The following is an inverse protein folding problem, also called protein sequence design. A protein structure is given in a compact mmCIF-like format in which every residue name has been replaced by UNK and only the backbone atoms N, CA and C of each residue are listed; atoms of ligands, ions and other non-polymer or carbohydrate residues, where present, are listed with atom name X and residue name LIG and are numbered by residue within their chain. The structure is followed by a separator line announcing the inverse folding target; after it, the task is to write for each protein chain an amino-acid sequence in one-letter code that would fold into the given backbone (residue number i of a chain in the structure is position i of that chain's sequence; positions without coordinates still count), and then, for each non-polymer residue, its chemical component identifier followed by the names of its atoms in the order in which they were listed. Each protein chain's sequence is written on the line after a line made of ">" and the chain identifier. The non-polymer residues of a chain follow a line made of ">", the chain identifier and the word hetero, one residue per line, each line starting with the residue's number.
data_IF_397451981570
#
_entry.id   IF_397451981570
#
_cell.length_a   1.000
_cell.length_b   1.000
_cell.length_c   1.000
_cell.angle_alpha   90.00
_cell.angle_beta   90.00
_cell.angle_gamma   90.00
#
_symmetry.space_group_name_H-M   'P 1'
#
loop_
_entity.id
_entity.type
_entity.pdbx_description
1 polymer ?
#
# COMPACT_ATOMS: atom_id res chain seq x y z
N UNK A 1 -10.63 -9.78 6.44
CA UNK A 1 -11.75 -9.69 5.48
C UNK A 1 -10.73 -8.49 4.26
N UNK A 2 -9.83 -8.27 4.42
CA UNK A 2 -8.79 -7.18 3.28
C UNK A 2 -8.32 -8.29 1.98
N UNK A 3 -7.96 -9.41 2.57
CA UNK A 3 -7.71 -10.57 1.33
C UNK A 3 -8.77 -10.91 0.58
N UNK A 4 -10.06 -11.28 1.19
CA UNK A 4 -11.01 -11.52 0.30
C UNK A 4 -11.45 -10.50 -0.36
N UNK A 5 -11.41 -9.09 -0.17
CA UNK A 5 -11.44 -8.04 -0.89
C UNK A 5 -10.31 -8.01 -2.25
N UNK A 6 -9.07 -8.20 -1.69
CA UNK A 6 -8.40 -8.17 -2.58
C UNK A 6 -8.67 -9.18 -3.61
N UNK A 7 -9.02 -10.44 -3.62
CA UNK A 7 -9.41 -11.71 -4.32
C UNK A 7 -10.38 -11.00 -5.04
N UNK A 8 -11.44 -10.43 -4.53
CA UNK A 8 -12.44 -9.58 -5.51
C UNK A 8 -11.73 -8.77 -6.90
N UNK A 9 -10.75 -7.71 -6.26
CA UNK A 9 -10.48 -6.79 -7.64
C UNK A 9 -9.75 -7.61 -8.62
N UNK A 10 -8.77 -8.70 -8.20
CA UNK A 10 -8.05 -9.36 -8.92
C UNK A 10 -9.41 -10.38 -9.91
N UNK A 11 -9.61 -11.26 -9.39
CA UNK A 11 -10.74 -12.36 -10.26
C UNK A 11 -12.03 -11.27 -10.96
N UNK A 12 -12.58 -10.51 -10.30
CA UNK A 12 -14.09 -9.89 -11.06
C UNK A 12 -13.59 -8.77 -11.63
N UNK A 13 -12.57 -7.86 -10.93
CA UNK A 13 -12.45 -6.29 -11.73
C UNK A 13 -10.73 -6.85 -12.55
N UNK A 14 -10.58 -7.97 -13.21
CA UNK A 14 -9.21 -8.08 -13.49
C UNK A 14 -7.93 -6.86 -13.36
N UNK A 15 -7.89 -6.49 -12.18
CA UNK A 15 -6.84 -5.70 -11.66
C UNK A 15 -5.88 -6.79 -11.26
N UNK A 16 -4.60 -6.30 -12.48
CA UNK A 16 -3.19 -6.83 -12.09
C UNK A 16 -2.72 -6.47 -10.95
N UNK A 17 -2.36 -8.26 -10.35
CA UNK A 17 -1.94 -8.10 -9.02
C UNK A 17 -0.46 -7.30 -8.95
N UNK A 18 0.10 -7.18 -9.63
CA UNK A 18 1.34 -5.90 -9.73
C UNK A 18 0.87 -4.68 -9.05
N UNK A 19 -0.49 -4.49 -9.47
CA UNK A 19 -1.06 -2.87 -9.06
C UNK A 19 -1.73 -3.13 -7.85
N UNK A 20 -1.26 -3.89 -6.81
CA UNK A 20 -1.98 -4.07 -5.37
C UNK A 20 -0.59 -4.70 -4.76
N UNK A 21 -0.87 -3.51 -3.55
CA UNK A 21 0.34 -4.09 -2.35
C UNK A 21 -0.20 -4.21 -1.43
N UNK A 22 0.16 -5.46 -0.93
CA UNK A 22 -0.69 -5.65 0.71
C UNK A 22 0.61 -5.81 1.49
N UNK A 23 0.48 -5.20 2.94
CA UNK A 23 1.61 -5.04 3.92
C UNK A 23 0.68 -5.41 4.96
N UNK A 24 1.08 -6.33 5.65
CA UNK A 24 0.53 -6.71 7.12
C UNK A 24 1.90 -6.44 7.96
N UNK A 25 1.92 -5.52 9.31
CA UNK A 25 2.77 -4.75 10.06
C UNK A 25 3.10 -6.16 11.45
N UNK A 26 2.48 -7.12 11.38
CA UNK A 26 2.41 -7.85 12.29
C UNK A 26 3.34 -9.34 11.85
N UNK A 27 3.39 -9.28 10.40
CA UNK A 27 4.47 -10.48 9.69
C UNK A 27 6.21 -9.93 9.81
N UNK A 28 7.14 -10.91 10.22
CA UNK A 28 8.18 -10.68 10.17
C UNK A 28 8.82 -9.76 9.35
N UNK A 29 8.60 -10.18 8.12
CA UNK A 29 9.19 -9.51 6.52
C UNK A 29 9.03 -7.93 6.85
N UNK A 30 7.88 -7.42 7.26
CA UNK A 30 8.15 -6.23 7.59
C UNK A 30 8.04 -5.58 8.75
N UNK A 31 9.21 -5.88 9.89
CA UNK A 31 9.14 -5.91 11.06
C UNK A 31 10.00 -4.68 10.84
N UNK A 32 10.91 -4.28 9.34
CA UNK A 32 11.70 -2.99 9.54
C UNK A 32 11.41 -2.08 9.21
N UNK A 33 9.92 -1.96 8.75
CA UNK A 33 8.64 -0.66 8.63
C UNK A 33 8.28 -0.23 10.10
N UNK A 34 8.64 0.90 10.41
CA UNK A 34 8.50 1.60 11.73
C UNK A 34 8.00 3.08 11.10
N UNK A 35 7.97 3.78 10.54
CA UNK A 35 7.67 5.03 10.23
C UNK A 35 7.08 5.25 9.34
N UNK A 36 6.68 6.45 9.03
CA UNK A 36 6.39 6.76 7.62
C UNK A 36 7.20 7.22 6.44
N UNK A 37 8.53 7.36 7.23
CA UNK A 37 9.53 7.65 6.04
C UNK A 37 10.32 5.88 5.57
N UNK A 38 10.10 5.15 6.53
CA UNK A 38 9.99 3.02 5.57
C UNK A 38 8.97 3.09 4.68
N UNK A 39 7.61 3.51 5.03
CA UNK A 39 6.76 3.01 4.32
C UNK A 39 6.68 4.34 3.29
N UNK A 40 7.07 5.10 3.17
CA UNK A 40 7.49 5.90 1.64
C UNK A 40 8.26 5.26 1.18
N UNK A 41 9.60 4.59 1.33
CA UNK A 41 10.22 4.22 0.91
C UNK A 41 10.22 2.78 0.23
N UNK A 42 9.69 2.14 0.99
CA UNK A 42 8.91 1.02 0.03
C UNK A 42 7.92 1.06 -0.61
N UNK A 43 7.35 1.78 -0.43
CA UNK A 43 6.17 2.37 -1.43
C UNK A 43 6.56 2.33 -3.11
N UNK A 44 7.56 3.97 -3.20
CA UNK A 44 8.09 4.28 -4.01
C UNK A 44 8.93 3.40 -4.73
N UNK A 45 10.16 2.17 -3.83
CA UNK A 45 10.50 1.16 -4.76
C UNK A 45 9.99 -0.03 -5.36
N UNK A 46 8.51 0.20 -4.66
CA UNK A 46 7.69 -1.03 -5.00
C UNK A 46 6.93 0.05 -6.84
N UNK A 47 6.43 0.83 -6.49
CA UNK A 47 6.22 1.32 -7.86
C UNK A 47 7.05 1.65 -8.95
N UNK A 48 8.60 1.97 -8.55
CA UNK A 48 8.95 2.24 -9.80
C UNK A 48 10.00 0.62 -9.63
N UNK A 49 10.07 -0.19 -9.14
CA UNK A 49 10.48 -1.56 -9.79
C UNK A 49 9.17 -2.38 -10.62
N UNK A 50 7.92 -2.10 -9.95
CA UNK A 50 7.18 -2.64 -11.11
C UNK A 50 6.50 -1.86 -12.15
N UNK A 51 7.19 -0.49 -12.44
CA UNK A 51 6.34 0.35 -13.13
C UNK A 51 4.92 0.60 -13.43
N UNK A 52 4.84 0.86 -12.66
CA UNK A 52 3.13 1.03 -11.77
C UNK A 52 2.80 2.27 -12.65
N UNK A 53 2.23 2.50 -13.41
CA UNK A 53 1.43 3.54 -14.85
C UNK A 53 0.07 3.69 -14.35
N UNK A 54 -0.79 3.10 -13.89
CA UNK A 54 -1.92 3.13 -13.70
C UNK A 54 -2.32 3.00 -11.96
N UNK A 55 -3.76 2.81 -11.88
CA UNK A 55 -4.29 2.92 -10.53
C UNK A 55 -3.70 1.89 -9.80
N UNK A 56 -3.15 2.27 -8.56
CA UNK A 56 -2.13 1.47 -7.43
C UNK A 56 -3.24 1.14 -6.34
N UNK A 57 -3.31 0.00 -5.59
CA UNK A 57 -4.15 -0.34 -4.51
C UNK A 57 -3.10 -0.50 -3.74
N UNK A 58 -3.55 -0.16 -2.11
CA UNK A 58 -2.88 0.11 -1.06
C UNK A 58 -3.45 -0.93 0.28
N UNK A 59 -2.76 -1.71 0.62
CA UNK A 59 -3.69 -2.35 1.81
C UNK A 59 -2.52 -2.64 2.93
N UNK A 60 -2.95 -1.82 3.89
CA UNK A 60 -1.78 -1.82 5.26
C UNK A 60 -2.81 -2.40 6.31
N UNK A 61 -2.11 -3.27 6.93
CA UNK A 61 -2.92 -3.93 8.23
C UNK A 61 -2.08 -3.74 9.29
N UNK A 62 -2.88 -3.33 10.76
CA UNK A 62 -1.90 -2.77 11.36
C UNK A 62 -1.22 -1.61 11.41
N UNK A 63 -2.15 -0.87 10.81
CA UNK A 63 -1.12 0.38 10.39
C UNK A 63 -0.53 1.70 11.92
N UNK A 64 -1.12 1.26 12.63
CA UNK A 64 -0.57 1.99 14.08
C UNK A 64 0.38 1.77 14.95
N UNK A 65 1.19 0.50 13.88
CA UNK A 65 2.38 -0.32 14.84
C UNK A 65 3.53 1.19 13.69
N UNK A 66 2.89 1.98 12.87
CA UNK A 66 4.06 3.12 11.87
C UNK A 66 3.88 3.91 12.34
N UNK A 67 4.78 4.84 13.36
CA UNK A 67 5.08 6.40 14.16
C UNK A 67 4.87 7.21 12.59
N UNK A 68 3.50 7.95 12.57
CA UNK A 68 3.46 8.97 12.22
C UNK A 68 2.82 9.09 10.38
N UNK A 69 2.30 7.34 10.59
CA UNK A 69 1.37 6.75 9.46
C UNK A 69 0.16 8.03 9.11
N UNK A 70 -0.42 9.20 9.69
CA UNK A 70 -1.63 10.23 9.07
C UNK A 70 -0.93 10.66 8.26
N UNK A 71 0.75 11.24 8.82
CA UNK A 71 0.80 12.35 7.60
C UNK A 71 1.18 11.32 6.15
N UNK A 72 1.80 10.21 6.23
CA UNK A 72 1.61 8.75 5.37
C UNK A 72 0.61 9.45 4.24
N UNK A 73 -0.22 8.60 4.72
CA UNK A 73 -1.72 8.73 4.09
C UNK A 73 -1.66 10.22 3.36
N UNK A 74 -1.68 11.19 4.43
CA UNK A 74 -2.26 12.88 4.10
C UNK A 74 -1.00 13.48 2.21
N UNK A 75 0.25 12.56 2.78
CA UNK A 75 1.21 12.98 1.58
C UNK A 75 0.99 12.10 0.22
N UNK A 76 -0.01 10.83 0.87
CA UNK A 76 -0.29 9.97 -0.67
C UNK A 76 -1.61 10.93 -1.34
N UNK A 77 -2.07 11.10 -0.34
CA UNK A 77 -3.39 11.64 -1.03
C UNK A 77 -3.30 13.02 -1.86
N UNK A 78 -2.37 14.04 -1.65
CA UNK A 78 -1.61 14.93 -1.74
C UNK A 78 -1.10 14.46 -3.16
N UNK A 79 -0.24 13.63 -3.33
CA UNK A 79 0.50 13.34 -4.41
C UNK A 79 -0.55 12.81 -5.76
N UNK A 80 -0.59 13.12 -6.81
CA UNK A 80 -1.81 13.08 -7.76
C UNK A 80 -0.69 12.21 -8.70
N UNK A 81 0.41 12.08 -9.00
CA UNK A 81 1.22 11.22 -10.01
C UNK A 81 0.01 9.96 -10.59
N UNK A 82 -0.35 9.45 -9.63
CA UNK A 82 -0.67 8.17 -9.95
C UNK A 82 -2.13 8.16 -9.14
N UNK A 83 -3.33 7.69 -9.48
CA UNK A 83 -4.45 7.56 -8.82
C UNK A 83 -4.20 6.17 -7.76
N UNK A 84 -3.75 6.42 -6.27
CA UNK A 84 -3.58 5.59 -5.48
C UNK A 84 -5.26 5.74 -4.53
N UNK A 85 -5.31 4.13 -4.26
CA UNK A 85 -6.41 3.94 -3.53
C UNK A 85 -5.83 3.25 -2.05
N UNK A 86 -5.92 4.08 -0.58
CA UNK A 86 -5.47 2.93 0.26
C UNK A 86 -6.40 2.43 1.05
N UNK A 87 -6.27 1.20 1.98
CA UNK A 87 -7.40 0.80 2.71
C UNK A 87 -6.37 0.32 3.74
N UNK A 88 -6.71 0.88 5.35
CA UNK A 88 -5.87 0.72 6.45
C UNK A 88 -6.83 0.01 6.99
N UNK A 89 -6.45 -0.76 8.33
CA UNK A 89 -7.63 -1.51 9.37
C UNK A 89 -6.24 -1.11 10.48
#
# INVERSE_FOLDING_TARGET
>A
MLKQFINSLIQEKKINPKNILYINLEYEDFSFIKTKDDLNTVLNLYIKENKINSKFFIFIDEIQEIAGWEKFINSIRADHTIEVEIYIT
#
